data_IF_530744587987
#
_entry.id   IF_530744587987
#
_cell.length_a   1.000
_cell.length_b   1.000
_cell.length_c   1.000
_cell.angle_alpha   90.00
_cell.angle_beta   90.00
_cell.angle_gamma   90.00
#
_symmetry.space_group_name_H-M   'P 1'
#
loop_
_entity.id
_entity.type
_entity.pdbx_description
1 polymer ?
#
# COMPACT_ATOMS: atom_id res chain seq x y z
N UNK A 1 -5.53 -17.71 -2.73
CA UNK A 1 -6.45 -18.66 -1.11
C UNK A 1 -7.62 -19.67 -1.62
N UNK A 2 -8.15 -19.43 -2.61
CA UNK A 2 -9.48 -20.71 -3.35
C UNK A 2 -8.92 -21.58 -3.84
N UNK A 3 -7.31 -21.30 -4.79
CA UNK A 3 -6.77 -22.54 -5.17
C UNK A 3 -5.91 -23.37 -4.30
N UNK A 4 -5.33 -22.82 -3.84
CA UNK A 4 -4.29 -23.64 -2.89
C UNK A 4 -5.21 -24.21 -1.41
N UNK A 5 -6.74 -23.76 -0.90
CA UNK A 5 -7.09 -24.45 -0.09
C UNK A 5 -7.97 -25.78 -0.60
N UNK A 6 -8.07 -25.62 -2.17
CA UNK A 6 -8.34 -26.72 -2.86
C UNK A 6 -7.66 -27.91 -3.25
N UNK A 7 -6.04 -27.54 -3.25
CA UNK A 7 -4.87 -28.74 -3.65
C UNK A 7 -4.43 -28.92 -2.67
N UNK A 8 -4.56 -28.05 -1.38
CA UNK A 8 -3.94 -28.88 0.12
C UNK A 8 -2.73 -28.30 0.43
N UNK A 9 -2.31 -27.14 -0.46
CA UNK A 9 -1.04 -26.76 -0.27
C UNK A 9 -0.83 -25.52 1.07
N UNK A 10 -0.30 -26.53 1.84
CA UNK A 10 -0.20 -25.52 3.48
C UNK A 10 0.41 -24.80 3.57
N UNK A 11 1.75 -24.84 2.38
CA UNK A 11 2.94 -23.96 2.03
C UNK A 11 2.62 -22.75 1.49
N UNK A 12 2.29 -22.93 0.22
CA UNK A 12 1.07 -21.75 -0.72
C UNK A 12 0.43 -20.83 0.30
N UNK A 13 -0.63 -21.67 1.10
CA UNK A 13 -1.53 -21.06 1.96
C UNK A 13 -1.13 -19.63 2.92
N UNK A 14 0.26 -20.12 3.79
CA UNK A 14 1.31 -19.16 4.83
C UNK A 14 1.38 -18.20 3.94
N UNK A 15 2.25 -18.22 2.57
CA UNK A 15 2.22 -17.19 1.84
C UNK A 15 1.68 -16.37 1.06
N UNK A 16 0.87 -16.84 1.23
CA UNK A 16 -0.61 -16.20 0.22
C UNK A 16 -1.26 -15.37 1.40
N UNK A 17 -1.35 -15.75 2.74
CA UNK A 17 -1.65 -14.98 3.80
C UNK A 17 -1.03 -13.67 3.83
N UNK A 18 0.49 -13.65 3.90
CA UNK A 18 1.50 -13.05 4.64
C UNK A 18 1.39 -11.67 3.20
N UNK A 19 1.48 -12.41 1.88
CA UNK A 19 1.25 -11.10 0.97
C UNK A 19 0.06 -10.65 0.96
N UNK A 20 -1.31 -11.03 1.26
CA UNK A 20 -2.72 -10.67 1.74
C UNK A 20 -2.62 -9.29 2.71
N UNK A 21 -2.06 -9.62 3.49
CA UNK A 21 -2.04 -8.80 4.85
C UNK A 21 -1.06 -7.94 4.64
N UNK A 22 0.30 -7.94 3.79
CA UNK A 22 1.45 -7.05 3.06
C UNK A 22 0.39 -6.20 2.06
N UNK A 23 -0.34 -6.93 1.11
CA UNK A 23 -0.96 -5.91 -0.02
C UNK A 23 -2.37 -4.95 1.02
N UNK A 24 -2.62 -5.35 2.22
CA UNK A 24 -3.92 -4.81 3.02
C UNK A 24 -2.99 -3.16 3.30
N UNK A 25 -1.43 -3.56 4.29
CA UNK A 25 -1.06 -2.49 4.85
C UNK A 25 -0.31 -1.36 3.57
N UNK A 26 -0.21 -1.91 2.02
CA UNK A 26 0.68 -1.54 1.07
C UNK A 26 -0.63 -0.26 0.44
N UNK A 27 -1.49 -0.63 0.55
CA UNK A 27 -2.94 -0.36 -0.02
C UNK A 27 -3.36 1.10 0.77
N UNK A 28 -3.41 0.80 2.35
CA UNK A 28 -3.88 1.68 3.07
C UNK A 28 -3.00 2.62 3.24
N UNK A 29 -1.62 2.88 2.72
CA UNK A 29 -0.27 3.58 2.56
C UNK A 29 -0.57 4.86 1.20
N UNK A 30 -0.46 3.88 0.37
CA UNK A 30 -0.53 4.50 -0.93
C UNK A 30 -2.04 5.36 -0.60
N UNK A 31 -3.79 4.63 0.08
CA UNK A 31 -4.57 5.72 0.03
C UNK A 31 -4.59 7.04 0.64
N UNK A 32 -4.06 6.67 1.92
CA UNK A 32 -3.59 7.83 2.56
C UNK A 32 -2.67 8.88 1.71
N UNK A 33 -1.95 8.59 0.93
CA UNK A 33 -0.98 9.40 -0.11
C UNK A 33 -2.12 10.24 -1.02
N UNK A 34 -2.90 9.49 -1.27
CA UNK A 34 -3.75 9.82 -2.93
C UNK A 34 -4.24 11.00 -2.24
N UNK A 35 -4.95 10.50 -1.06
CA UNK A 35 -6.07 11.80 -0.62
C UNK A 35 -5.37 12.86 0.08
N UNK A 36 -4.14 12.76 0.36
CA UNK A 36 -3.21 14.09 0.56
C UNK A 36 -3.26 14.69 -0.92
N UNK A 37 -2.76 13.95 -1.81
CA UNK A 37 -2.51 14.38 -2.75
C UNK A 37 -3.91 15.88 -3.54
N UNK A 38 -5.14 14.70 -3.42
CA UNK A 38 -6.52 15.07 -3.61
C UNK A 38 -6.93 16.43 -2.74
N UNK A 39 -6.24 16.64 -1.62
CA UNK A 39 -6.26 17.53 -0.56
C UNK A 39 -5.56 19.01 -0.84
N UNK A 40 -4.33 18.30 -1.37
CA UNK A 40 -3.19 19.56 -1.83
C UNK A 40 -4.11 20.27 -3.30
N UNK A 41 -4.16 19.46 -4.30
CA UNK A 41 -5.23 20.37 -5.26
C UNK A 41 -3.74 21.20 -6.15
N UNK A 42 -4.22 21.89 -6.79
CA UNK A 42 -3.33 22.86 -7.37
C UNK A 42 -2.20 23.69 -6.31
N UNK A 43 -2.24 23.64 -5.25
CA UNK A 43 -2.01 24.16 -4.60
C UNK A 43 -0.23 23.90 -4.79
N UNK A 44 0.73 24.85 -5.10
CA UNK A 44 2.01 24.39 -5.50
C UNK A 44 3.06 24.43 -4.04
N UNK A 45 2.62 25.25 -3.01
CA UNK A 45 3.04 24.86 -2.00
C UNK A 45 2.96 23.54 -1.37
N UNK A 46 1.69 23.37 -0.81
CA UNK A 46 1.49 22.13 -0.81
C UNK A 46 1.86 20.89 -1.35
N UNK A 47 2.07 20.85 -2.63
CA UNK A 47 2.45 19.76 -3.76
C UNK A 47 4.23 19.73 -3.49
N UNK A 48 4.74 21.10 -3.06
CA UNK A 48 6.53 20.70 -2.87
C UNK A 48 6.43 20.19 -0.93
N UNK A 49 5.65 20.16 -0.61
CA UNK A 49 5.69 19.94 1.02
C UNK A 49 5.63 18.36 0.98
N UNK A 50 4.57 17.65 0.24
CA UNK A 50 3.90 16.77 -0.10
C UNK A 50 5.48 15.72 -0.46
N UNK A 51 6.02 16.45 -1.54
CA UNK A 51 7.38 15.86 -2.44
C UNK A 51 8.27 15.69 -1.18
N UNK A 52 9.02 16.57 -0.56
CA UNK A 52 9.97 16.72 0.78
C UNK A 52 9.27 15.31 1.61
N UNK A 53 7.84 14.81 2.04
CA UNK A 53 7.17 14.43 2.36
C UNK A 53 8.03 12.70 2.52
N UNK A 54 7.26 12.43 0.93
CA UNK A 54 7.27 11.24 0.23
C UNK A 54 8.98 10.67 0.17
N UNK A 55 9.46 12.09 -0.69
CA UNK A 55 10.95 11.11 -0.72
C UNK A 55 11.51 10.98 0.46
N UNK A 56 11.20 11.40 1.80
CA UNK A 56 12.11 10.68 2.92
C UNK A 56 11.27 9.40 3.27
N UNK A 57 10.06 8.86 2.53
CA UNK A 57 9.72 7.44 2.82
C UNK A 57 11.22 6.12 2.87
N UNK A 58 11.46 6.00 4.26
CA UNK A 58 12.70 4.79 3.82
C UNK A 58 12.04 3.73 3.74
N UNK A 59 12.35 2.54 3.18
CA UNK A 59 11.73 0.94 3.06
C UNK A 59 12.60 0.64 3.96
#
# INVERSE_FOLDING_TARGET
FAQSVKEKDYAAQVLLQWFVEEQVEEEAAVGLLVEKFRLAGDNSAALLMLDSEVGTRKN
#
